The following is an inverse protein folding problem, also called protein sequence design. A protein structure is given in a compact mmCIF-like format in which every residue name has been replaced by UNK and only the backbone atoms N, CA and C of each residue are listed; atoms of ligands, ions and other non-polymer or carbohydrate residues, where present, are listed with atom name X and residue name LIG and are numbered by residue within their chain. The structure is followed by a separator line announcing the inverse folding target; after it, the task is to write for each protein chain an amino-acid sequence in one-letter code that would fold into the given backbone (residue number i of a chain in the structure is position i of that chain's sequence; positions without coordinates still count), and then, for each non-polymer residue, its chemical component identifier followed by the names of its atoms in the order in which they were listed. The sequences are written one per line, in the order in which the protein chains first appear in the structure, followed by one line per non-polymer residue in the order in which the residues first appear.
data_IF_682062908061
#
_entry.id   IF_682062908061
#
_cell.length_a   1.000
_cell.length_b   1.000
_cell.length_c   1.000
_cell.angle_alpha   90.00
_cell.angle_beta   90.00
_cell.angle_gamma   90.00
#
_symmetry.space_group_name_H-M   'P 1'
#
loop_
_entity.id
_entity.type
_entity.pdbx_description
1 polymer ?
#
# COMPACT_ATOMS: atom_id res chain seq x y z
N UNK A 1 32.41 -15.06 7.55
CA UNK A 1 31.40 -14.53 7.09
C UNK A 1 29.97 -15.48 7.44
N UNK A 2 29.15 -14.52 8.76
CA UNK A 2 27.60 -15.29 8.36
C UNK A 2 26.84 -14.70 7.27
N UNK A 3 26.18 -15.95 6.75
CA UNK A 3 25.56 -15.98 5.66
C UNK A 3 24.43 -15.10 5.84
N UNK A 4 24.11 -13.78 4.73
CA UNK A 4 23.15 -12.89 5.22
C UNK A 4 21.81 -13.63 4.42
N UNK A 5 21.51 -14.55 4.06
CA UNK A 5 20.63 -15.13 2.89
C UNK A 5 19.44 -16.12 3.77
N UNK A 6 19.29 -15.38 5.16
CA UNK A 6 17.97 -15.38 5.91
C UNK A 6 17.18 -14.38 5.86
N UNK A 7 16.30 -13.64 4.69
CA UNK A 7 15.20 -12.94 5.05
C UNK A 7 14.34 -13.34 4.45
N UNK A 8 13.32 -14.35 5.02
CA UNK A 8 12.30 -14.30 4.06
C UNK A 8 11.88 -13.66 2.77
N UNK A 9 12.04 -14.38 1.70
CA UNK A 9 11.37 -13.96 0.82
C UNK A 9 9.88 -13.14 0.45
N UNK A 10 9.92 -12.00 0.80
CA UNK A 10 8.75 -11.30 0.44
C UNK A 10 7.39 -11.82 -0.24
N UNK A 11 6.25 -12.10 -0.01
CA UNK A 11 5.27 -12.67 -0.14
C UNK A 11 5.25 -12.21 -1.98
N UNK A 12 4.96 -12.73 -2.64
CA UNK A 12 5.34 -12.35 -4.13
C UNK A 12 4.15 -12.21 -4.37
N UNK A 13 4.08 -10.34 -5.24
CA UNK A 13 3.08 -10.31 -6.07
C UNK A 13 2.33 -10.87 -7.26
N UNK A 14 1.00 -11.19 -7.23
CA UNK A 14 0.79 -11.37 -8.25
C UNK A 14 -0.30 -10.83 -8.93
N UNK A 15 -0.08 -10.67 -10.24
CA UNK A 15 -0.70 -9.77 -11.12
C UNK A 15 -1.95 -10.10 -11.52
N UNK A 16 -2.62 -9.55 -10.50
CA UNK A 16 -4.43 -10.20 -10.97
C UNK A 16 -5.16 -9.49 -12.20
N UNK A 17 -6.11 -9.42 -12.55
CA UNK A 17 -6.51 -9.01 -14.00
C UNK A 17 -7.52 -8.31 -12.46
N UNK A 18 -8.00 -6.43 -12.74
CA UNK A 18 -8.56 -5.93 -11.90
C UNK A 18 -9.62 -5.75 -12.01
N UNK A 19 -10.84 -6.64 -13.48
CA UNK A 19 -12.10 -7.04 -13.56
C UNK A 19 -12.65 -8.03 -12.31
N UNK A 20 -11.84 -8.90 -12.04
CA UNK A 20 -12.53 -10.09 -11.31
C UNK A 20 -12.40 -9.36 -9.54
N UNK A 21 -11.28 -8.88 -9.43
CA UNK A 21 -11.00 -7.83 -8.33
C UNK A 21 -12.28 -6.61 -8.19
N UNK A 22 -12.92 -6.19 -9.22
CA UNK A 22 -13.86 -5.20 -8.88
C UNK A 22 -14.77 -6.30 -8.46
N UNK A 23 -15.44 -7.16 -9.26
CA UNK A 23 -16.45 -8.56 -9.24
C UNK A 23 -16.41 -8.76 -7.77
N UNK A 24 -15.57 -9.32 -7.34
CA UNK A 24 -15.24 -9.94 -6.12
C UNK A 24 -15.47 -8.29 -4.69
N UNK A 25 -15.22 -7.38 -5.06
CA UNK A 25 -15.37 -6.51 -4.38
C UNK A 25 -16.76 -5.63 -4.51
N UNK A 26 -17.25 -5.73 -5.36
CA UNK A 26 -19.10 -5.79 -5.56
C UNK A 26 -19.91 -7.03 -4.29
N UNK A 27 -19.68 -8.22 -4.82
CA UNK A 27 -20.03 -9.09 -4.22
C UNK A 27 -19.90 -8.75 -2.65
N UNK A 28 -18.37 -8.17 -2.42
CA UNK A 28 -18.66 -7.78 -0.95
C UNK A 28 -19.23 -7.01 -0.09
N UNK A 29 -19.76 -5.93 -1.18
CA UNK A 29 -19.92 -4.99 -0.50
C UNK A 29 -19.07 -3.63 -0.53
N UNK A 30 -17.56 -3.95 -1.04
CA UNK A 30 -16.70 -2.81 -1.08
C UNK A 30 -16.44 -2.36 -2.35
N UNK A 31 -17.63 -2.03 -3.04
CA UNK A 31 -17.67 -1.86 -4.23
C UNK A 31 -16.72 -0.34 -3.93
N UNK A 32 -17.51 0.89 -3.89
CA UNK A 32 -17.00 1.95 -3.54
C UNK A 32 -15.65 2.08 -2.77
N UNK A 33 -14.71 1.54 -2.17
CA UNK A 33 -13.82 0.86 -1.74
C UNK A 33 -13.03 0.63 -3.10
N UNK A 34 -13.64 -0.16 -3.92
CA UNK A 34 -12.57 -0.46 -4.92
C UNK A 34 -12.46 0.69 -5.92
N UNK A 35 -13.46 1.23 -6.48
CA UNK A 35 -13.70 2.39 -7.09
C UNK A 35 -12.80 3.36 -6.67
N UNK A 36 -12.80 3.70 -5.08
CA UNK A 36 -12.04 4.62 -4.96
C UNK A 36 -10.43 4.44 -4.84
N UNK A 37 -10.18 3.33 -4.45
CA UNK A 37 -8.74 2.52 -4.55
C UNK A 37 -8.11 2.76 -6.25
N UNK A 38 -9.19 2.29 -7.33
CA UNK A 38 -8.69 2.58 -8.96
C UNK A 38 -9.04 3.84 -9.47
N UNK A 39 -9.07 5.16 -8.46
CA UNK A 39 -9.25 6.01 -9.08
C UNK A 39 -8.08 6.48 -9.62
N UNK A 40 -8.09 7.16 -11.11
CA UNK A 40 -6.91 8.10 -11.36
C UNK A 40 -6.48 8.76 -10.41
N UNK A 41 -4.96 8.47 -9.69
CA UNK A 41 -4.20 9.44 -8.93
C UNK A 41 -3.56 10.63 -9.69
N UNK A 42 -3.67 11.75 -8.78
CA UNK A 42 -2.92 13.01 -9.35
C UNK A 42 -1.77 12.59 -9.68
N UNK A 43 -1.57 12.13 -11.09
CA UNK A 43 0.88 12.26 -11.31
C UNK A 43 1.61 12.71 -11.34
N UNK A 44 0.93 14.02 -11.43
CA UNK A 44 1.35 15.55 -11.10
C UNK A 44 1.64 16.13 -9.77
N UNK A 45 3.01 16.27 -9.17
CA UNK A 45 3.02 16.52 -7.90
C UNK A 45 3.55 17.92 -7.95
N UNK A 46 3.52 18.67 -9.45
CA UNK A 46 3.89 19.94 -9.66
C UNK A 46 2.32 20.96 -8.71
N UNK A 47 1.37 20.05 -9.38
CA UNK A 47 0.16 20.43 -9.53
C UNK A 47 -0.21 20.61 -7.58
N UNK A 48 0.27 19.66 -6.36
CA UNK A 48 -0.18 19.67 -5.48
C UNK A 48 0.91 20.72 -4.68
N UNK A 49 2.16 20.87 -5.55
CA UNK A 49 2.92 21.96 -4.39
C UNK A 49 2.44 23.21 -4.67
N UNK A 50 1.62 23.49 -6.36
CA UNK A 50 1.54 24.69 -6.34
C UNK A 50 -0.36 25.09 -5.32
N UNK A 51 -0.76 23.89 -4.78
CA UNK A 51 -2.00 24.41 -4.17
C UNK A 51 -1.51 24.44 -2.03
N UNK A 52 0.08 24.11 -2.36
CA UNK A 52 0.86 24.23 -0.83
C UNK A 52 0.75 23.36 -0.36
N UNK A 53 0.88 22.13 -1.00
CA UNK A 53 0.91 20.88 -0.22
C UNK A 53 2.66 20.91 -0.47
N UNK A 54 3.44 20.57 0.49
CA UNK A 54 4.46 20.12 1.20
C UNK A 54 5.28 18.40 0.96
N UNK A 55 5.85 18.29 0.16
CA UNK A 55 6.05 16.40 0.27
C UNK A 55 7.06 16.12 1.18
N UNK A 56 6.59 15.45 1.98
CA UNK A 56 7.37 14.64 3.51
C UNK A 56 9.03 14.13 2.58
N UNK A 57 9.91 14.66 2.92
CA UNK A 57 11.08 14.03 2.69
C UNK A 57 11.42 12.70 3.26
N UNK A 58 10.83 12.13 4.38
CA UNK A 58 10.78 11.23 5.26
C UNK A 58 10.06 9.65 4.75
N UNK A 59 9.21 10.09 3.84
CA UNK A 59 8.28 9.24 3.53
C UNK A 59 8.32 7.99 3.73
N UNK A 60 9.44 7.18 3.27
CA UNK A 60 10.13 6.00 3.29
C UNK A 60 10.11 5.36 4.72
N UNK A 61 11.02 6.29 6.15
CA UNK A 61 11.18 5.46 7.01
C UNK A 61 9.65 5.94 8.20
N UNK A 62 8.69 6.60 7.75
CA UNK A 62 7.68 6.79 7.54
C UNK A 62 6.57 5.32 7.19
N UNK A 63 6.45 5.08 5.85
CA UNK A 63 6.03 3.77 5.95
C UNK A 63 6.67 2.59 6.47
N UNK A 64 8.00 2.59 6.52
CA UNK A 64 8.89 1.27 6.96
C UNK A 64 8.26 1.40 8.85
N UNK A 65 8.30 2.44 9.52
CA UNK A 65 7.31 2.50 10.75
C UNK A 65 6.04 2.00 11.00
N UNK A 66 5.39 2.63 9.99
CA UNK A 66 4.15 2.26 9.96
C UNK A 66 3.46 0.62 9.58
N UNK A 67 4.45 0.02 8.73
CA UNK A 67 4.88 -1.18 7.97
C UNK A 67 5.06 -1.66 9.50
N UNK A 68 5.94 -1.31 10.26
CA UNK A 68 6.46 -2.33 11.91
C UNK A 68 5.47 -2.04 12.59
N UNK A 69 4.83 -1.15 12.91
CA UNK A 69 3.37 -0.88 13.98
C UNK A 69 2.48 -1.88 13.29
N UNK A 70 2.17 -2.05 12.62
CA UNK A 70 1.14 -3.08 11.63
C UNK A 70 1.17 -4.76 12.37
N UNK A 71 2.60 -4.67 11.77
CA UNK A 71 3.09 -6.09 12.25
C UNK A 71 2.91 -6.74 13.50
N UNK A 72 3.44 -5.25 14.58
CA UNK A 72 2.96 -5.55 15.86
C UNK A 72 1.72 -5.76 16.37
N UNK A 73 0.76 -4.73 16.04
CA UNK A 73 -0.53 -5.65 15.95
C UNK A 73 -1.04 -6.40 15.92
N UNK A 74 -1.03 -6.86 14.28
CA UNK A 74 -1.95 -8.58 13.93
C UNK A 74 -1.22 -9.43 15.04
N UNK A 75 0.70 -9.30 15.14
CA UNK A 75 1.03 -10.12 16.23
C UNK A 75 0.00 -10.08 17.78
N UNK A 76 0.02 -9.61 17.86
CA UNK A 76 -1.05 -8.89 19.49
C UNK A 76 -2.43 -9.52 19.35
N UNK A 77 -3.00 -9.45 18.30
CA UNK A 77 -4.22 -9.80 18.07
C UNK A 77 -4.53 -11.42 17.66
N UNK A 78 -3.49 -12.39 17.75
CA UNK A 78 -3.44 -13.59 17.85
C UNK A 78 -3.11 -14.72 19.10
#
# INVERSE_FOLDING_TARGET
APCLCQAPSPPRLLAVPGAPLRAAAKVLGKGKAWDALTASQICDPSLLVSEGWIPQADTLDQLTELARRRKSAAAHAR
#
